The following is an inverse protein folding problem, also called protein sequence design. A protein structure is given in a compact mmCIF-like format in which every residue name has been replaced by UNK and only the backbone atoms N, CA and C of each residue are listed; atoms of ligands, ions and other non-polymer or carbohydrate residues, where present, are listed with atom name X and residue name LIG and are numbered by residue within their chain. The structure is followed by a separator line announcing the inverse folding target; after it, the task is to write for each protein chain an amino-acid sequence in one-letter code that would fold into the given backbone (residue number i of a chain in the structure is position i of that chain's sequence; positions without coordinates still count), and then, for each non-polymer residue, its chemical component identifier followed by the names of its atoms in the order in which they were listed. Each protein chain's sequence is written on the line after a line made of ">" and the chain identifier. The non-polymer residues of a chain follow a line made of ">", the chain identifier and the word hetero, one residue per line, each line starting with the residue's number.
data_IF_450364042382
#
_entry.id   IF_450364042382
#
_cell.length_a   1.000
_cell.length_b   1.000
_cell.length_c   1.000
_cell.angle_alpha   90.00
_cell.angle_beta   90.00
_cell.angle_gamma   90.00
#
_symmetry.space_group_name_H-M   'P 1'
#
loop_
_entity.id
_entity.type
_entity.pdbx_description
1 polymer ?
#
# COMPACT_ATOMS: atom_id res chain seq x y z
N UNK A 1 37.32 -18.43 -2.52
CA UNK A 1 36.15 -18.99 -1.75
C UNK A 1 34.93 -19.99 -3.14
N UNK A 2 34.53 -19.99 -4.56
CA UNK A 2 34.10 -20.96 -5.18
C UNK A 2 35.02 -21.89 -5.81
N UNK A 3 35.74 -22.01 -6.16
CA UNK A 3 37.06 -22.87 -6.88
C UNK A 3 37.46 -23.80 -5.91
N UNK A 4 37.20 -23.48 -4.00
CA UNK A 4 37.70 -24.42 -2.78
C UNK A 4 36.28 -25.35 -3.19
N UNK A 5 35.10 -25.16 -3.22
CA UNK A 5 33.80 -25.89 -3.12
C UNK A 5 33.76 -26.55 -3.81
N UNK A 6 34.26 -26.97 -5.11
CA UNK A 6 34.62 -27.82 -6.32
C UNK A 6 36.02 -28.43 -6.84
N UNK A 7 37.01 -28.46 -5.73
CA UNK A 7 38.13 -28.54 -5.57
C UNK A 7 38.23 -30.39 -5.98
N UNK A 8 37.43 -31.31 -5.02
CA UNK A 8 38.02 -32.64 -4.79
C UNK A 8 36.91 -33.10 -6.38
N UNK A 9 35.79 -32.45 -7.13
CA UNK A 9 35.01 -33.12 -7.76
C UNK A 9 36.05 -32.05 -9.42
N UNK A 10 36.50 -31.33 -9.54
CA UNK A 10 37.57 -30.91 -10.30
C UNK A 10 38.86 -31.63 -10.47
N UNK A 11 39.22 -32.41 -9.78
CA UNK A 11 40.54 -33.02 -9.75
C UNK A 11 40.47 -34.63 -10.05
N UNK A 12 39.40 -35.20 -10.27
CA UNK A 12 38.84 -36.15 -10.80
C UNK A 12 37.90 -36.06 -12.44
N UNK A 13 38.65 -34.48 -12.48
CA UNK A 13 38.27 -34.40 -14.03
C UNK A 13 39.33 -34.48 -14.97
N UNK A 14 38.92 -34.66 -16.10
CA UNK A 14 40.42 -34.06 -17.34
C UNK A 14 40.23 -32.87 -17.67
N UNK A 15 42.05 -32.40 -18.14
CA UNK A 15 42.17 -31.27 -18.27
C UNK A 15 40.87 -30.54 -18.85
N UNK A 16 40.53 -31.21 -20.27
CA UNK A 16 39.58 -30.76 -20.86
C UNK A 16 38.43 -30.11 -20.79
N UNK A 17 37.97 -31.13 -19.46
CA UNK A 17 36.66 -31.19 -18.84
C UNK A 17 36.62 -30.09 -17.38
N UNK A 18 37.77 -30.34 -17.14
CA UNK A 18 37.98 -28.82 -15.89
C UNK A 18 37.97 -27.29 -16.66
N UNK A 19 38.11 -27.56 -18.03
CA UNK A 19 38.13 -26.33 -19.28
C UNK A 19 36.30 -25.49 -19.32
N UNK A 20 35.89 -27.25 -19.47
CA UNK A 20 34.45 -26.73 -19.91
C UNK A 20 33.91 -26.08 -18.20
N UNK A 21 33.93 -27.18 -17.35
CA UNK A 21 33.13 -26.75 -15.89
C UNK A 21 33.80 -25.68 -15.80
N UNK A 22 34.69 -24.70 -15.48
CA UNK A 22 35.18 -23.71 -15.08
C UNK A 22 34.22 -22.36 -16.19
N UNK A 23 34.22 -23.12 -17.37
CA UNK A 23 33.42 -21.64 -18.16
C UNK A 23 31.89 -22.05 -17.67
N UNK A 24 30.89 -23.05 -17.52
CA UNK A 24 30.11 -23.39 -16.54
C UNK A 24 29.92 -22.33 -15.49
N UNK A 25 30.86 -22.44 -14.37
CA UNK A 25 31.33 -22.02 -13.29
C UNK A 25 31.34 -20.38 -13.52
N UNK A 26 31.99 -19.74 -14.88
CA UNK A 26 32.00 -18.28 -15.30
C UNK A 26 30.45 -17.59 -15.00
N UNK A 27 29.74 -18.48 -15.74
CA UNK A 27 28.30 -17.69 -15.90
C UNK A 27 28.11 -17.33 -14.40
N UNK A 28 28.10 -17.97 -13.31
CA UNK A 28 28.01 -18.04 -11.94
C UNK A 28 28.69 -17.06 -11.35
N UNK A 29 28.91 -15.75 -11.87
CA UNK A 29 30.25 -14.68 -11.64
C UNK A 29 29.51 -14.34 -9.73
N UNK A 30 28.47 -14.08 -9.83
CA UNK A 30 27.83 -14.45 -8.39
C UNK A 30 26.59 -15.29 -8.18
N UNK A 31 27.34 -15.97 -6.71
CA UNK A 31 26.60 -17.12 -6.65
C UNK A 31 25.32 -17.16 -5.88
N UNK A 32 24.30 -16.60 -7.12
CA UNK A 32 22.44 -16.97 -6.57
C UNK A 32 22.03 -17.53 -7.42
N UNK A 33 20.64 -18.35 -6.77
CA UNK A 33 20.31 -19.34 -7.45
C UNK A 33 19.57 -19.09 -8.97
N UNK A 34 18.96 -17.24 -8.43
CA UNK A 34 18.50 -16.63 -9.89
C UNK A 34 18.97 -17.05 -11.21
N UNK A 35 20.56 -17.05 -11.34
CA UNK A 35 21.04 -17.66 -12.18
C UNK A 35 20.99 -18.66 -13.42
N UNK A 36 20.61 -19.77 -12.56
CA UNK A 36 20.23 -20.76 -13.31
C UNK A 36 19.86 -20.92 -14.37
N UNK A 37 18.62 -20.04 -15.05
CA UNK A 37 18.19 -20.28 -16.26
C UNK A 37 19.11 -19.15 -17.43
N UNK A 38 19.55 -18.34 -16.87
CA UNK A 38 20.68 -17.31 -17.54
C UNK A 38 21.60 -18.01 -17.88
N UNK A 39 21.96 -18.67 -17.09
CA UNK A 39 23.36 -19.59 -17.31
C UNK A 39 23.10 -20.71 -18.56
N UNK A 40 21.61 -21.31 -18.60
CA UNK A 40 21.29 -22.20 -19.82
C UNK A 40 21.20 -21.24 -20.83
N UNK A 41 20.39 -20.02 -20.80
CA UNK A 41 20.47 -19.05 -22.20
C UNK A 41 22.02 -19.13 -22.35
N UNK A 42 22.78 -19.24 -21.76
CA UNK A 42 24.89 -18.71 -21.79
C UNK A 42 24.70 -19.40 -22.98
N UNK A 43 24.80 -20.75 -22.24
CA UNK A 43 24.93 -22.13 -22.46
C UNK A 43 24.52 -22.66 -24.07
N UNK A 44 23.21 -22.01 -24.15
CA UNK A 44 22.67 -22.30 -25.45
C UNK A 44 23.42 -21.68 -26.81
N UNK A 45 23.35 -19.95 -26.17
CA UNK A 45 24.20 -19.19 -27.04
C UNK A 45 25.39 -19.77 -27.55
N UNK A 46 26.31 -20.43 -26.79
CA UNK A 46 27.42 -21.13 -26.72
C UNK A 46 27.92 -21.66 -28.36
N UNK A 47 28.73 -21.18 -28.73
CA UNK A 47 29.09 -21.69 -30.34
C UNK A 47 30.08 -22.82 -30.25
N UNK A 48 29.44 -24.21 -29.76
CA UNK A 48 30.27 -25.56 -29.68
C UNK A 48 29.68 -26.55 -30.30
N UNK A 49 29.97 -27.65 -29.82
CA UNK A 49 29.36 -28.77 -30.57
C UNK A 49 28.47 -29.14 -29.54
N UNK A 50 27.23 -30.04 -29.59
CA UNK A 50 25.98 -30.37 -29.22
C UNK A 50 26.29 -31.62 -27.99
N UNK A 51 27.68 -32.20 -28.05
CA UNK A 51 28.14 -33.15 -26.67
C UNK A 51 28.84 -32.35 -25.82
N UNK A 52 29.47 -30.93 -26.31
CA UNK A 52 29.99 -30.20 -25.26
C UNK A 52 29.03 -29.45 -24.46
N UNK A 53 28.00 -28.94 -25.37
CA UNK A 53 26.17 -27.93 -24.75
C UNK A 53 25.64 -29.08 -23.69
N UNK A 54 25.70 -30.21 -23.97
CA UNK A 54 25.43 -31.67 -23.14
C UNK A 54 26.20 -31.47 -21.71
N UNK A 55 26.99 -31.63 -22.12
CA UNK A 55 28.07 -31.35 -20.72
C UNK A 55 28.47 -29.94 -19.45
N UNK A 56 28.05 -29.34 -20.57
CA UNK A 56 27.85 -27.96 -20.25
C UNK A 56 26.67 -27.94 -18.82
N UNK A 57 25.47 -28.21 -19.85
CA UNK A 57 24.15 -28.38 -19.05
C UNK A 57 24.23 -29.46 -17.75
N UNK A 58 24.86 -31.01 -18.00
CA UNK A 58 25.49 -31.76 -16.52
C UNK A 58 25.94 -30.55 -15.71
N UNK A 59 27.05 -29.96 -15.95
CA UNK A 59 27.61 -29.34 -15.15
C UNK A 59 27.13 -27.77 -14.49
N UNK A 60 26.24 -27.06 -15.40
CA UNK A 60 25.08 -26.52 -14.98
C UNK A 60 24.63 -27.05 -13.54
N UNK A 61 23.65 -28.04 -13.55
CA UNK A 61 22.96 -29.02 -12.67
C UNK A 61 23.78 -29.29 -11.80
N UNK A 62 24.63 -29.97 -11.95
CA UNK A 62 26.15 -29.94 -10.50
C UNK A 62 26.04 -29.07 -9.63
N UNK A 63 26.58 -27.85 -10.78
CA UNK A 63 26.99 -26.57 -9.84
C UNK A 63 25.98 -26.19 -8.97
N UNK A 64 24.90 -25.80 -9.72
CA UNK A 64 23.45 -25.59 -8.96
C UNK A 64 23.24 -26.71 -7.39
N UNK A 65 23.00 -27.75 -7.82
CA UNK A 65 22.55 -28.34 -6.78
C UNK A 65 24.09 -28.35 -5.45
N UNK A 66 25.06 -27.66 -5.69
CA UNK A 66 26.02 -27.95 -4.78
C UNK A 66 25.87 -26.78 -4.19
N UNK A 67 25.55 -25.70 -4.96
CA UNK A 67 25.76 -24.14 -4.17
C UNK A 67 24.37 -24.60 -3.08
N UNK A 68 23.51 -24.90 -3.54
CA UNK A 68 22.01 -25.21 -2.45
C UNK A 68 22.48 -26.06 -1.33
N UNK A 69 23.26 -27.30 -1.41
CA UNK A 69 23.79 -27.70 -0.19
C UNK A 69 24.40 -27.14 0.65
N UNK A 70 25.64 -26.31 0.18
CA UNK A 70 26.98 -25.50 0.52
C UNK A 70 26.91 -23.93 1.14
N UNK A 71 25.85 -23.82 0.25
CA UNK A 71 25.32 -22.24 0.96
C UNK A 71 24.35 -22.06 1.82
N UNK A 72 23.11 -23.10 1.76
CA UNK A 72 21.66 -23.13 2.59
C UNK A 72 21.13 -22.82 1.96
N UNK A 73 20.47 -22.47 0.42
CA UNK A 73 19.87 -21.78 0.43
C UNK A 73 18.95 -23.18 -0.01
N UNK A 74 17.22 -22.73 0.17
CA UNK A 74 16.09 -23.68 0.48
C UNK A 74 15.91 -24.02 -1.48
N UNK A 75 15.83 -24.78 -2.18
CA UNK A 75 15.29 -25.16 -3.07
C UNK A 75 13.64 -24.92 -3.40
N UNK A 76 12.87 -25.85 -2.03
CA UNK A 76 11.40 -25.37 -2.26
C UNK A 76 11.01 -25.51 -0.98
N UNK A 77 10.14 -24.11 -0.15
CA UNK A 77 8.89 -24.33 0.47
C UNK A 77 7.74 -24.44 0.28
N UNK A 78 6.75 -25.03 0.95
CA UNK A 78 5.59 -24.86 1.05
C UNK A 78 5.02 -25.41 -0.78
N UNK A 79 5.56 -26.54 -0.85
CA UNK A 79 5.70 -27.30 -2.02
C UNK A 79 5.73 -26.16 -3.48
N UNK A 80 6.28 -24.91 -3.13
CA UNK A 80 6.59 -23.89 -4.25
C UNK A 80 7.92 -24.28 -4.31
N UNK A 81 9.15 -24.08 -5.34
CA UNK A 81 10.34 -24.76 -5.93
C UNK A 81 11.00 -23.41 -6.53
N UNK A 82 12.19 -23.16 -6.30
CA UNK A 82 12.82 -22.24 -7.38
C UNK A 82 12.86 -22.46 -9.02
N UNK A 83 12.91 -21.98 -9.90
CA UNK A 83 12.01 -22.33 -11.55
C UNK A 83 10.37 -22.58 -10.97
N UNK A 84 9.48 -22.27 -10.38
CA UNK A 84 8.21 -22.67 -10.71
C UNK A 84 7.93 -21.47 -11.20
N UNK A 85 6.74 -21.50 -12.16
CA UNK A 85 5.90 -20.14 -12.70
C UNK A 85 4.96 -19.89 -12.01
N UNK A 86 4.76 -19.12 -11.03
CA UNK A 86 3.23 -18.67 -10.25
C UNK A 86 3.04 -17.41 -10.36
N UNK A 87 1.99 -17.30 -10.24
CA UNK A 87 0.84 -15.82 -9.87
C UNK A 87 1.06 -15.43 -8.65
N UNK A 88 1.24 -14.04 -8.33
CA UNK A 88 1.19 -13.35 -7.51
C UNK A 88 0.02 -12.55 -7.11
N UNK A 89 -0.82 -12.50 -6.11
CA UNK A 89 -1.86 -12.03 -5.55
C UNK A 89 -3.00 -11.50 -6.85
N UNK A 90 -3.40 -12.78 -7.07
CA UNK A 90 -4.37 -12.53 -8.26
C UNK A 90 -4.11 -11.45 -9.83
N UNK A 91 -2.56 -11.41 -9.94
CA UNK A 91 -2.33 -11.00 -10.85
C UNK A 91 -3.02 -11.70 -12.20
N UNK A 92 -2.84 -11.69 -13.51
CA UNK A 92 -2.72 -12.41 -14.32
C UNK A 92 -1.33 -12.58 -14.73
N UNK A 93 -0.35 -11.70 -14.49
CA UNK A 93 1.35 -11.70 -14.95
C UNK A 93 1.66 -13.04 -14.15
N UNK A 94 2.37 -13.97 -15.07
CA UNK A 94 3.07 -14.74 -14.19
C UNK A 94 4.69 -14.68 -14.34
N UNK A 95 5.04 -15.01 -12.96
CA UNK A 95 6.51 -15.09 -12.88
C UNK A 95 7.25 -16.25 -12.58
N UNK A 96 8.28 -16.37 -12.46
CA UNK A 96 9.43 -17.38 -11.86
C UNK A 96 9.99 -16.85 -10.42
N UNK A 97 10.13 -17.95 -9.57
CA UNK A 97 10.85 -18.43 -8.66
C UNK A 97 12.10 -18.25 -8.77
N UNK A 98 12.92 -17.16 -8.19
CA UNK A 98 14.70 -17.15 -8.52
C UNK A 98 15.32 -17.76 -6.91
N UNK A 99 14.63 -17.25 -5.99
CA UNK A 99 15.19 -17.37 -4.86
C UNK A 99 13.85 -17.19 -3.26
N UNK A 100 14.20 -18.06 -2.44
CA UNK A 100 13.27 -17.79 -1.13
C UNK A 100 14.19 -17.13 -0.33
N UNK A 101 13.96 -16.20 0.69
CA UNK A 101 14.27 -15.34 1.49
C UNK A 101 13.84 -15.49 3.11
N UNK A 102 14.56 -15.81 4.44
CA UNK A 102 13.60 -16.10 5.63
C UNK A 102 14.26 -14.94 6.44
N UNK A 103 13.09 -13.81 6.80
CA UNK A 103 12.97 -12.79 7.60
C UNK A 103 12.42 -12.59 8.47
N UNK A 104 12.71 -12.46 9.66
CA UNK A 104 11.62 -12.67 10.95
C UNK A 104 10.42 -13.26 11.16
N UNK A 105 10.93 -14.71 11.32
CA UNK A 105 10.14 -15.95 10.55
C UNK A 105 8.85 -15.64 9.77
N UNK A 106 9.16 -14.74 8.49
CA UNK A 106 8.21 -14.74 7.51
C UNK A 106 9.39 -15.52 6.43
N UNK A 107 8.79 -15.96 4.94
CA UNK A 107 9.61 -16.32 3.85
C UNK A 107 8.94 -15.60 2.48
N UNK A 108 10.21 -14.87 2.18
CA UNK A 108 9.68 -14.16 1.35
C UNK A 108 10.43 -14.88 -0.14
N UNK A 109 9.64 -14.87 -0.97
CA UNK A 109 9.78 -15.26 -2.70
C UNK A 109 10.31 -13.99 -3.35
N UNK A 110 11.61 -14.33 -3.91
CA UNK A 110 12.04 -13.74 -4.82
C UNK A 110 11.94 -14.15 -6.36
N UNK A 111 11.05 -13.11 -7.21
CA UNK A 111 10.77 -13.33 -8.61
C UNK A 111 11.52 -12.55 -9.61
N UNK A 112 12.02 -13.41 -11.10
CA UNK A 112 12.37 -12.75 -12.10
C UNK A 112 11.36 -11.66 -12.53
N UNK A 113 11.47 -10.75 -12.69
CA UNK A 113 10.47 -9.88 -12.95
C UNK A 113 10.83 -9.74 -14.93
N UNK A 114 9.87 -10.01 -15.48
CA UNK A 114 9.71 -9.61 -16.67
C UNK A 114 9.47 -8.18 -17.26
N UNK A 115 8.85 -7.84 -15.95
CA UNK A 115 8.58 -6.07 -16.28
C UNK A 115 8.86 -5.53 -14.78
N UNK A 116 10.24 -4.97 -14.58
CA UNK A 116 10.53 -3.87 -13.61
C UNK A 116 10.13 -3.20 -12.99
N UNK A 117 8.28 -2.98 -12.60
CA UNK A 117 8.32 -2.04 -12.01
C UNK A 117 7.85 -1.54 -10.55
N UNK A 118 8.73 -3.08 -10.14
CA UNK A 118 8.13 -2.93 -8.11
C UNK A 118 9.52 -4.54 -7.59
N UNK A 119 10.08 -3.95 -7.39
CA UNK A 119 11.26 -4.11 -6.60
C UNK A 119 9.91 -4.82 -5.47
N UNK A 120 10.26 -6.86 -5.89
CA UNK A 120 9.09 -7.69 -5.77
C UNK A 120 9.53 -8.39 -4.87
N UNK A 121 9.66 -8.23 -3.09
CA UNK A 121 9.96 -9.98 -2.36
C UNK A 121 8.37 -9.86 -1.71
N UNK A 122 7.33 -10.57 -2.41
CA UNK A 122 6.13 -10.82 -2.42
C UNK A 122 5.88 -12.38 -0.90
N UNK A 123 5.49 -12.37 0.48
CA UNK A 123 5.07 -13.24 1.11
C UNK A 123 4.53 -14.70 0.78
N UNK A 124 5.47 -15.20 1.26
CA UNK A 124 5.20 -16.58 0.31
C UNK A 124 3.53 -17.32 -0.18
N UNK A 125 2.45 -16.39 1.06
CA UNK A 125 1.17 -17.29 0.71
C UNK A 125 1.05 -16.08 0.23
N UNK A 126 1.25 -15.31 -0.63
CA UNK A 126 1.13 -14.50 -1.56
C UNK A 126 1.12 -14.89 -3.25
N UNK A 127 1.49 -16.13 -2.95
CA UNK A 127 2.17 -16.90 -4.27
C UNK A 127 1.20 -18.40 -4.42
N UNK A 128 0.99 -17.82 -5.91
CA UNK A 128 -0.12 -19.66 -6.66
C UNK A 128 0.89 -20.15 -7.90
N UNK A 129 0.41 -21.72 -8.11
CA UNK A 129 0.70 -22.28 -8.73
C UNK A 129 -0.32 -22.41 -9.99
N UNK A 130 -1.63 -21.69 -9.36
CA UNK A 130 -2.31 -21.75 -9.97
C UNK A 130 -2.79 -20.45 -10.80
N UNK A 131 -3.43 -20.37 -12.17
CA UNK A 131 -4.08 -18.85 -11.46
C UNK A 131 -5.67 -18.97 -11.32
N UNK A 132 -5.90 -17.86 -10.15
CA UNK A 132 -7.06 -18.27 -9.67
C UNK A 132 -8.27 -18.42 -10.97
N UNK A 133 -9.33 -18.76 -10.38
CA UNK A 133 -10.14 -19.31 -11.52
C UNK A 133 -10.91 -17.97 -11.20
N UNK A 134 -11.36 -17.30 -12.51
CA UNK A 134 -12.30 -16.29 -13.15
C UNK A 134 -13.60 -16.46 -12.52
N UNK A 135 -13.77 -16.53 -10.76
CA UNK A 135 -14.88 -16.25 -10.44
C UNK A 135 -15.76 -15.23 -10.23
N UNK A 136 -17.01 -15.19 -10.42
CA UNK A 136 -17.84 -13.91 -9.50
C UNK A 136 -17.11 -13.82 -8.26
N UNK A 137 -17.19 -12.99 -7.28
CA UNK A 137 -17.01 -12.44 -5.87
C UNK A 137 -17.52 -13.17 -5.13
N UNK A 138 -16.52 -13.92 -4.20
CA UNK A 138 -17.57 -14.89 -3.47
C UNK A 138 -17.73 -14.48 -2.28
N UNK A 139 -17.61 -12.97 -1.90
CA UNK A 139 -18.23 -11.99 -1.56
C UNK A 139 -19.29 -11.62 -2.59
N UNK A 140 -20.59 -11.93 -2.20
CA UNK A 140 -21.62 -11.88 -2.96
C UNK A 140 -21.99 -10.56 -2.23
N UNK A 141 -22.43 -9.18 -3.05
CA UNK A 141 -23.06 -8.59 -2.51
C UNK A 141 -24.82 -8.83 -2.15
N UNK A 142 -24.74 -8.39 -0.87
CA UNK A 142 -26.57 -8.81 -0.27
C UNK A 142 -27.00 -8.70 -1.05
N UNK A 143 -28.19 -9.41 -1.29
CA UNK A 143 -29.09 -9.42 -2.44
C UNK A 143 -29.80 -8.04 -2.17
N UNK A 144 -29.89 -7.21 -0.92
CA UNK A 144 -30.14 -5.88 -1.03
C UNK A 144 -28.91 -5.25 -0.47
N UNK A 145 -28.68 -4.55 -1.92
CA UNK A 145 -27.41 -3.43 -1.95
C UNK A 145 -28.05 -2.44 -1.94
N UNK A 146 -27.04 -2.19 -0.81
CA UNK A 146 -26.79 -0.21 0.04
C UNK A 146 -26.26 0.33 -0.91
N UNK A 147 -26.66 1.82 -0.69
CA UNK A 147 -26.55 2.76 -1.64
C UNK A 147 -25.20 2.90 -1.03
N UNK A 148 -24.63 2.62 -0.45
CA UNK A 148 -22.77 2.41 0.36
C UNK A 148 -22.16 1.65 -0.48
N UNK A 149 -22.80 0.72 -1.21
CA UNK A 149 -21.73 -0.09 -2.37
C UNK A 149 -21.64 1.02 -3.71
N UNK A 150 -22.46 1.86 -3.48
CA UNK A 150 -22.46 2.62 -4.94
C UNK A 150 -21.91 4.05 -4.53
N UNK A 151 -21.12 4.17 -3.31
CA UNK A 151 -20.24 5.50 -3.22
C UNK A 151 -18.76 4.91 -3.54
N UNK A 152 -17.99 6.27 -4.21
CA UNK A 152 -16.90 6.06 -4.55
C UNK A 152 -16.20 6.88 -3.92
N UNK A 153 -15.45 6.45 -3.32
CA UNK A 153 -13.96 7.12 -1.87
C UNK A 153 -12.43 7.55 -2.89
N UNK A 154 -12.11 8.71 -2.49
CA UNK A 154 -11.31 9.28 -3.31
C UNK A 154 -10.23 10.03 -2.27
N UNK A 155 -9.02 9.54 -1.96
CA UNK A 155 -8.30 10.36 -1.49
C UNK A 155 -7.63 11.21 -2.18
N UNK A 156 -7.34 12.38 -1.47
CA UNK A 156 -6.87 13.68 -2.34
C UNK A 156 -5.79 13.96 -0.91
N UNK A 157 -4.55 14.20 -0.96
CA UNK A 157 -3.82 14.80 -0.62
C UNK A 157 -2.86 16.55 -0.65
N UNK A 158 -3.63 17.03 0.20
CA UNK A 158 -3.08 18.61 -0.02
C UNK A 158 -2.16 19.10 1.73
N UNK A 159 -2.26 20.68 1.34
CA UNK A 159 -2.19 20.98 2.73
C UNK A 159 -3.18 22.01 3.50
N UNK A 160 -2.34 22.33 4.82
CA UNK A 160 -3.32 23.53 5.65
C UNK A 160 -3.62 24.40 4.98
N UNK A 161 -2.64 25.02 4.38
CA UNK A 161 -2.34 26.33 3.05
C UNK A 161 -3.95 25.69 2.00
N UNK A 162 -3.85 25.20 1.14
CA UNK A 162 -4.45 25.00 0.33
C UNK A 162 -6.01 25.05 0.72
N UNK A 163 -6.57 23.83 1.67
CA UNK A 163 -7.76 24.18 2.61
C UNK A 163 -8.22 25.04 3.09
N UNK A 164 -7.34 26.44 3.76
CA UNK A 164 -7.93 27.14 4.40
C UNK A 164 -8.14 28.42 2.59
N UNK A 165 -7.33 28.21 1.65
CA UNK A 165 -7.90 28.78 0.61
C UNK A 165 -9.45 28.55 0.35
N UNK A 166 -9.62 27.15 -0.42
CA UNK A 166 -10.76 26.82 -0.19
C UNK A 166 -11.70 27.15 0.64
N UNK A 167 -11.47 27.19 1.78
CA UNK A 167 -12.39 27.68 3.48
C UNK A 167 -12.57 29.33 2.89
N UNK A 168 -11.91 29.75 2.43
CA UNK A 168 -11.70 31.29 2.55
C UNK A 168 -13.27 32.04 1.43
N UNK A 169 -13.31 31.17 0.70
CA UNK A 169 -14.59 31.22 -0.18
C UNK A 169 -15.71 30.54 -0.24
N UNK A 170 -15.98 29.91 0.94
CA UNK A 170 -17.51 28.93 1.43
C UNK A 170 -17.66 27.81 1.03
N UNK A 171 -16.50 26.82 0.25
CA UNK A 171 -16.65 25.94 0.12
C UNK A 171 -17.26 24.53 0.69
N UNK A 172 -16.95 24.70 1.89
CA UNK A 172 -17.58 23.24 2.66
C UNK A 172 -18.71 23.84 3.77
N UNK A 173 -19.72 23.12 3.85
CA UNK A 173 -20.50 23.06 5.28
C UNK A 173 -19.86 22.34 6.21
N UNK A 174 -19.52 23.28 7.49
CA UNK A 174 -19.22 22.59 8.73
C UNK A 174 -19.74 22.02 9.76
N UNK A 175 -21.61 22.58 9.45
CA UNK A 175 -22.36 22.32 10.58
C UNK A 175 -23.79 21.80 9.55
N UNK A 176 -23.45 20.45 9.29
CA UNK A 176 -24.87 19.90 8.20
C UNK A 176 -25.37 19.19 9.47
N UNK A 177 -26.76 18.84 9.16
CA UNK A 177 -28.18 18.97 10.15
C UNK A 177 -27.57 18.01 11.01
N UNK A 178 -26.59 16.68 10.60
CA UNK A 178 -26.71 15.40 11.38
C UNK A 178 -24.76 15.68 12.31
N UNK A 179 -24.02 17.12 12.24
CA UNK A 179 -23.28 16.95 13.00
C UNK A 179 -23.63 17.12 13.97
N UNK A 180 -22.52 16.92 15.40
CA UNK A 180 -22.63 17.53 16.69
C UNK A 180 -22.37 18.51 16.81
N UNK A 181 -22.54 18.78 17.87
CA UNK A 181 -21.69 20.46 18.32
C UNK A 181 -20.19 20.03 18.19
N UNK A 182 -19.39 21.50 18.40
CA UNK A 182 -17.97 21.72 19.09
C UNK A 182 -18.16 20.81 20.35
N UNK A 183 -17.44 19.88 20.86
CA UNK A 183 -17.48 19.51 22.07
C UNK A 183 -15.80 19.43 22.82
N UNK A 184 -14.71 20.29 22.23
CA UNK A 184 -13.58 20.02 22.15
C UNK A 184 -12.79 20.71 23.42
N UNK A 185 -12.41 20.59 24.16
CA UNK A 185 -12.13 21.42 25.27
C UNK A 185 -10.92 22.24 24.87
N UNK A 186 -10.22 23.31 25.54
CA UNK A 186 -9.85 24.14 24.90
C UNK A 186 -7.81 23.43 24.82
N UNK A 187 -8.07 22.72 25.89
CA UNK A 187 -7.05 21.67 26.01
C UNK A 187 -6.67 20.53 24.94
N UNK A 188 -7.77 19.86 24.22
CA UNK A 188 -7.96 18.86 23.33
C UNK A 188 -7.47 20.36 22.06
N UNK A 189 -7.94 21.05 21.54
CA UNK A 189 -7.25 21.73 20.76
C UNK A 189 -6.19 22.03 21.08
N UNK A 190 -5.19 22.75 21.68
CA UNK A 190 -4.11 23.10 22.16
C UNK A 190 -2.92 21.50 21.93
N UNK A 191 -3.71 20.44 22.61
CA UNK A 191 -3.04 19.31 22.36
C UNK A 191 -2.58 19.11 21.07
N UNK A 192 -3.79 19.09 19.81
CA UNK A 192 -3.76 18.56 18.86
C UNK A 192 -2.80 20.03 17.90
N UNK A 193 -3.24 20.73 17.91
CA UNK A 193 -2.30 21.77 17.34
C UNK A 193 -0.76 21.95 17.49
N UNK A 194 -0.33 21.86 18.88
CA UNK A 194 0.95 21.62 19.30
C UNK A 194 1.46 20.32 18.85
N UNK A 195 0.40 19.02 18.36
CA UNK A 195 0.98 17.87 17.77
C UNK A 195 1.10 18.33 15.87
N UNK A 196 0.24 18.99 15.41
CA UNK A 196 1.00 19.42 14.44
C UNK A 196 1.93 20.03 14.04
N UNK A 197 2.23 21.19 15.06
CA UNK A 197 3.65 21.67 15.22
C UNK A 197 4.96 21.44 15.08
N UNK A 198 4.62 19.69 15.58
CA UNK A 198 6.08 19.20 16.19
C UNK A 198 6.10 17.84 15.34
N UNK A 199 5.23 17.80 13.74
CA UNK A 199 5.02 16.73 12.74
C UNK A 199 4.68 15.35 13.27
N UNK A 200 3.98 15.26 14.42
CA UNK A 200 3.48 14.10 15.35
C UNK A 200 1.92 13.37 15.34
N UNK A 201 1.68 14.41 14.41
CA UNK A 201 0.22 13.79 13.54
C UNK A 201 -0.14 15.02 12.42
N UNK A 202 -1.66 14.32 11.35
CA UNK A 202 -1.86 14.98 9.87
C UNK A 202 -3.21 14.92 10.48
N UNK A 203 -3.88 15.73 9.24
CA UNK A 203 -5.09 15.82 9.20
C UNK A 203 -5.63 15.17 8.36
N UNK A 204 -6.90 14.36 8.55
CA UNK A 204 -7.55 13.27 7.86
C UNK A 204 -9.04 13.60 7.85
N UNK A 205 -9.93 14.61 7.49
CA UNK A 205 -11.08 14.84 7.67
C UNK A 205 -11.55 14.29 6.58
N UNK A 206 -12.95 13.70 6.51
CA UNK A 206 -13.56 13.22 5.37
C UNK A 206 -14.88 14.23 4.75
N UNK A 207 -14.94 14.13 3.48
CA UNK A 207 -16.01 15.17 3.57
C UNK A 207 -16.60 14.10 2.46
N UNK A 208 -18.16 14.93 1.96
CA UNK A 208 -18.92 14.35 1.19
C UNK A 208 -19.09 15.58 -0.39
N UNK A 209 -19.19 14.98 -0.93
CA UNK A 209 -19.42 15.98 -2.34
C UNK A 209 -21.59 15.81 -2.79
N UNK A 210 -21.47 16.79 -2.96
CA UNK A 210 -22.81 17.54 -2.59
C UNK A 210 -23.29 17.78 -4.28
N UNK A 211 -22.35 17.27 -4.99
CA UNK A 211 -22.52 17.62 -6.79
C UNK A 211 -23.44 18.72 -7.20
N UNK A 212 -24.42 18.81 -6.27
CA UNK A 212 -25.64 20.17 -6.75
C UNK A 212 -26.57 20.71 -5.65
N UNK A 213 -26.31 20.97 -4.58
CA UNK A 213 -27.47 21.54 -3.94
C UNK A 213 -26.51 22.98 -3.91
N UNK A 214 -25.75 24.17 -4.42
CA UNK A 214 -26.02 25.35 -4.88
C UNK A 214 -25.25 26.24 -3.61
N UNK A 215 -24.84 25.46 -2.42
CA UNK A 215 -24.05 26.63 -1.52
C UNK A 215 -23.05 25.90 -1.32
N UNK A 216 -23.02 25.12 -1.01
CA UNK A 216 -21.41 24.61 -0.49
C UNK A 216 -21.11 23.10 -1.19
N UNK A 217 -19.85 23.18 -1.49
CA UNK A 217 -19.18 21.80 -2.31
C UNK A 217 -19.38 20.68 -1.89
N UNK A 218 -19.16 21.28 -0.51
CA UNK A 218 -18.50 19.76 0.90
C UNK A 218 -19.16 19.85 1.90
N UNK A 219 -19.63 18.86 2.31
CA UNK A 219 -20.56 18.63 3.54
C UNK A 219 -18.90 17.84 4.43
N UNK A 220 -18.88 18.15 5.87
CA UNK A 220 -17.59 17.92 6.75
C UNK A 220 -19.10 16.28 7.26
N UNK A 221 -18.10 14.90 7.02
CA UNK A 221 -18.85 14.20 7.50
C UNK A 221 -18.08 13.83 8.86
N UNK A 222 -16.65 13.33 8.72
CA UNK A 222 -15.67 13.70 10.26
C UNK A 222 -14.20 14.88 10.00
N UNK A 223 -13.86 14.76 10.73
CA UNK A 223 -12.39 15.73 11.37
C UNK A 223 -13.01 16.93 11.91
N UNK A 224 -14.32 17.45 11.72
CA UNK A 224 -15.01 18.74 12.27
C UNK A 224 -14.74 19.66 13.27
N UNK A 225 -14.30 18.76 14.79
CA UNK A 225 -13.30 19.11 15.44
C UNK A 225 -12.01 19.83 14.97
N UNK A 226 -11.10 19.02 14.77
CA UNK A 226 -9.89 18.93 14.24
C UNK A 226 -9.88 20.60 13.32
N UNK A 227 -10.73 20.51 11.98
CA UNK A 227 -10.65 21.69 11.13
C UNK A 227 -10.75 22.77 12.07
N UNK A 228 -11.90 22.60 13.09
CA UNK A 228 -12.41 24.28 13.93
C UNK A 228 -10.79 24.34 14.68
N UNK A 229 -10.35 23.31 15.14
CA UNK A 229 -9.19 23.63 15.96
C UNK A 229 -8.04 24.40 14.87
N UNK A 230 -8.01 24.09 14.08
CA UNK A 230 -6.82 24.50 12.49
C UNK A 230 -7.44 26.17 12.71
N UNK A 231 -8.74 26.31 11.94
CA UNK A 231 -9.43 27.99 11.78
C UNK A 231 -9.31 28.27 13.56
N UNK A 232 -9.80 28.32 14.49
CA UNK A 232 -9.43 29.16 15.67
C UNK A 232 -8.17 29.20 16.30
N UNK A 233 -7.66 28.69 16.19
CA UNK A 233 -6.02 28.48 16.23
C UNK A 233 -5.10 29.94 15.52
N UNK A 234 -5.64 30.03 13.69
CA UNK A 234 -5.58 30.98 12.99
C UNK A 234 -6.00 32.06 13.07
N UNK A 235 -7.13 31.66 13.88
CA UNK A 235 -7.80 33.18 14.19
C UNK A 235 -7.39 33.84 15.57
N UNK A 236 -6.73 33.01 15.87
CA UNK A 236 -6.04 33.82 17.21
C UNK A 236 -6.61 33.30 18.80
N UNK A 237 -7.77 32.86 18.40
CA UNK A 237 -8.71 32.51 19.90
C UNK A 237 -7.97 31.74 20.83
N UNK A 238 -7.12 31.03 21.03
CA UNK A 238 -6.46 30.79 21.99
C UNK A 238 -4.58 30.62 21.47
N UNK A 239 -3.63 29.92 22.64
CA UNK A 239 -2.25 29.78 22.28
C UNK A 239 -1.67 28.52 22.58
N UNK A 240 -0.64 28.12 21.71
CA UNK A 240 -0.04 26.73 22.27
C UNK A 240 1.18 26.52 22.76
N UNK A 241 1.53 26.43 24.29
CA UNK A 241 2.82 26.76 25.11
C UNK A 241 3.13 28.50 24.87
N UNK A 242 1.44 29.56 25.25
CA UNK A 242 1.76 30.51 25.31
C UNK A 242 1.81 31.71 24.02
N UNK A 243 2.17 30.93 22.79
CA UNK A 243 2.12 31.35 21.28
C UNK A 243 0.88 31.10 21.07
N UNK A 244 0.54 32.43 19.97
CA UNK A 244 -0.52 32.59 19.40
C UNK A 244 -0.04 32.40 17.61
N UNK A 245 -1.02 31.99 17.05
CA UNK A 245 -0.32 31.71 15.69
C UNK A 245 0.39 32.69 15.15
N UNK A 246 -0.03 34.24 15.36
CA UNK A 246 0.21 35.31 15.10
C UNK A 246 1.86 35.56 15.37
N UNK A 247 2.59 34.53 16.64
CA UNK A 247 3.58 35.10 17.65
C UNK A 247 4.95 33.79 16.81
N UNK A 248 4.26 33.13 15.82
CA UNK A 248 4.94 32.14 15.23
C UNK A 248 6.17 32.65 14.16
N UNK A 249 7.32 32.36 14.47
CA UNK A 249 8.56 32.94 12.86
C UNK A 249 8.12 32.56 12.19
N UNK A 250 8.36 32.50 10.82
CA UNK A 250 8.72 32.44 9.64
C UNK A 250 8.37 30.93 9.51
N UNK A 251 9.68 29.56 10.22
CA UNK A 251 9.77 28.60 9.80
C UNK A 251 8.28 27.72 10.28
N UNK A 252 8.19 27.97 11.86
CA UNK A 252 7.08 27.48 11.98
C UNK A 252 5.71 27.31 11.35
N UNK A 253 5.42 28.88 11.01
CA UNK A 253 4.31 29.65 10.27
C UNK A 253 4.22 28.21 9.05
N UNK A 254 5.54 28.48 8.15
CA UNK A 254 5.78 27.66 6.66
C UNK A 254 5.25 26.31 7.13
N UNK A 255 5.87 25.56 8.18
CA UNK A 255 5.62 24.51 8.61
C UNK A 255 3.78 23.59 8.66
N UNK A 256 3.92 25.15 9.39
CA UNK A 256 2.02 24.46 9.88
C UNK A 256 1.13 24.64 8.36
N UNK A 257 1.49 25.93 7.68
CA UNK A 257 1.18 25.68 6.71
C UNK A 257 0.66 24.80 5.79
N UNK A 258 2.24 24.24 5.64
CA UNK A 258 2.39 22.60 4.79
C UNK A 258 2.36 21.61 5.42
N UNK A 259 1.73 21.48 6.57
CA UNK A 259 0.95 20.04 7.48
C UNK A 259 0.09 19.29 6.11
N UNK A 260 0.48 18.05 5.80
CA UNK A 260 -0.06 17.53 5.06
C UNK A 260 -1.61 17.36 5.58
N UNK A 261 -2.60 17.34 4.68
CA UNK A 261 -3.50 17.09 4.84
C UNK A 261 -4.25 15.73 3.65
N UNK A 262 -4.39 14.66 4.21
CA UNK A 262 -5.31 13.86 3.52
C UNK A 262 -6.51 13.48 3.22
N UNK A 263 -7.25 14.21 2.96
CA UNK A 263 -8.52 13.82 3.27
C UNK A 263 -9.60 12.65 2.09
N UNK A 264 -10.37 11.90 2.79
CA UNK A 264 -11.23 11.45 1.97
C UNK A 264 -12.43 12.21 1.20
N UNK A 265 -12.65 12.33 0.08
CA UNK A 265 -13.65 12.97 -0.74
C UNK A 265 -15.02 11.45 -0.91
N UNK A 266 -15.94 11.71 -0.25
CA UNK A 266 -17.00 10.49 -0.85
C UNK A 266 -17.98 11.11 -1.88
N UNK A 267 -18.32 10.48 -2.76
CA UNK A 267 -19.11 11.07 -3.85
C UNK A 267 -19.84 9.55 -3.96
N UNK A 268 -21.31 10.45 -4.85
CA UNK A 268 -22.62 8.64 -4.74
C UNK A 268 -22.78 9.18 -6.17
N UNK A 269 -22.74 8.31 -7.00
CA UNK A 269 -22.76 8.17 -8.29
C UNK A 269 -23.94 6.78 -8.78
N UNK A 270 -25.04 7.19 -9.85
CA UNK A 270 -25.83 6.31 -10.43
C UNK A 270 -25.80 6.01 -11.68
N UNK A 271 -26.10 5.39 -12.04
CA UNK A 271 -26.52 5.45 -13.86
C UNK A 271 -26.81 6.58 -14.57
N UNK A 272 -27.02 7.85 -14.19
CA UNK A 272 -27.42 9.29 -14.38
C UNK A 272 -26.25 9.85 -13.86
N UNK A 273 -24.94 9.26 -13.18
CA UNK A 273 -24.13 10.69 -13.07
C UNK A 273 -23.92 10.71 -11.79
N UNK A 274 -23.50 11.64 -10.97
CA UNK A 274 -23.19 11.67 -10.06
C UNK A 274 -24.72 12.61 -8.74
N UNK A 275 -24.82 11.92 -7.94
CA UNK A 275 -26.54 12.75 -7.68
C UNK A 275 -25.69 13.04 -5.85
N UNK A 276 -26.30 13.87 -5.62
CA UNK A 276 -26.87 14.43 -3.74
C UNK A 276 -27.25 13.04 -3.06
N UNK A 277 -26.92 12.89 -2.23
CA UNK A 277 -27.45 11.67 -1.03
C UNK A 277 -28.71 12.46 -0.49
N UNK A 278 -29.90 11.73 -0.19
CA UNK A 278 -31.11 12.19 0.04
C UNK A 278 -30.67 12.15 2.01
N UNK A 279 -31.07 12.69 3.03
CA UNK A 279 -31.48 12.99 4.42
C UNK A 279 -30.69 12.12 4.79
N UNK A 280 -31.80 10.53 4.53
CA UNK A 280 -31.77 9.77 5.27
C UNK A 280 -30.26 9.18 4.94
N UNK A 281 -29.77 8.69 4.07
CA UNK A 281 -28.59 8.33 3.14
C UNK A 281 -27.40 9.05 4.01
N UNK A 282 -27.50 10.66 4.10
CA UNK A 282 -26.61 11.44 4.35
C UNK A 282 -26.52 10.77 5.73
N UNK A 283 -27.11 10.66 6.93
CA UNK A 283 -27.76 10.01 8.16
C UNK A 283 -26.47 8.59 7.87
N UNK A 284 -27.09 7.74 7.41
CA UNK A 284 -26.63 6.39 7.87
C UNK A 284 -25.33 6.42 7.09
N UNK A 285 -24.74 7.22 6.10
CA UNK A 285 -23.64 7.71 5.81
C UNK A 285 -22.85 8.05 7.20
N UNK A 286 -23.06 9.27 7.63
CA UNK A 286 -22.19 9.84 8.84
C UNK A 286 -22.01 8.62 9.71
N UNK A 287 -23.14 7.63 10.07
CA UNK A 287 -23.38 7.04 11.27
C UNK A 287 -22.19 5.75 10.85
N UNK A 288 -21.90 5.13 9.28
CA UNK A 288 -21.31 3.82 9.33
C UNK A 288 -19.63 4.95 9.02
N UNK A 289 -19.62 6.05 9.16
CA UNK A 289 -18.26 6.53 9.14
C UNK A 289 -17.80 6.39 10.69
N UNK A 290 -18.26 7.04 10.71
CA UNK A 290 -18.07 7.29 12.70
C UNK A 290 -18.26 6.34 13.42
N UNK A 291 -18.34 4.80 12.73
CA UNK A 291 -18.93 3.81 13.41
C UNK A 291 -17.29 2.90 14.16
N UNK A 292 -16.82 3.42 12.57
CA UNK A 292 -14.93 3.20 12.73
C UNK A 292 -14.31 3.90 13.10
N UNK A 293 -14.56 5.65 13.44
CA UNK A 293 -13.64 6.64 13.72
C UNK A 293 -13.50 6.68 15.32
N UNK A 294 -13.08 7.73 15.83
CA UNK A 294 -13.37 8.53 17.54
C UNK A 294 -14.92 8.69 17.61
N UNK A 295 -14.94 8.24 18.64
CA UNK A 295 -16.33 8.27 19.46
C UNK A 295 -16.96 9.55 18.87
N UNK A 296 -17.99 9.55 18.09
CA UNK A 296 -19.10 10.09 18.71
C UNK A 296 -19.69 9.12 19.47
N UNK A 297 -20.36 9.80 20.65
CA UNK A 297 -21.45 9.75 21.85
C UNK A 297 -22.73 8.65 21.17
N UNK A 298 -22.58 7.22 22.04
CA UNK A 298 -24.02 6.68 21.78
C UNK A 298 -25.07 7.67 21.73
N UNK A 299 -25.02 8.05 22.67
CA UNK A 299 -26.39 8.88 22.69
C UNK A 299 -26.62 10.01 21.40
N UNK A 300 -25.74 10.87 20.69
CA UNK A 300 -25.39 11.55 19.49
C UNK A 300 -26.26 10.46 18.46
N UNK A 301 -25.53 9.30 18.15
CA UNK A 301 -26.16 8.31 17.58
C UNK A 301 -27.04 8.05 17.13
N UNK A 302 -27.89 7.60 18.49
CA UNK A 302 -29.25 7.20 18.81
C UNK A 302 -29.96 8.22 18.37
N UNK A 303 -29.98 9.60 19.40
CA UNK A 303 -30.65 10.50 18.62
C UNK A 303 -30.44 10.64 17.34
N UNK A 304 -29.49 10.93 16.29
CA UNK A 304 -29.79 10.75 14.91
C UNK A 304 -30.42 9.78 14.38
N UNK A 305 -30.77 8.59 14.49
CA UNK A 305 -31.17 7.89 14.56
C UNK A 305 -32.71 7.28 14.37
N UNK A 306 -33.13 7.95 15.60
CA UNK A 306 -34.82 7.82 15.85
C UNK A 306 -35.05 9.60 14.99
N UNK A 307 -34.33 9.95 14.78
CA UNK A 307 -35.12 11.40 14.16
C UNK A 307 -35.05 11.32 12.87
N UNK A 308 -34.11 10.86 12.44
CA UNK A 308 -34.22 10.54 10.49
C UNK A 308 -34.33 9.32 10.44
N UNK A 309 -34.04 8.00 10.72
CA UNK A 309 -34.21 6.98 10.13
C UNK A 309 -35.51 6.01 10.28
N UNK A 310 -36.08 5.73 9.83
CA UNK A 310 -37.70 5.30 9.81
C UNK A 310 -37.47 3.74 11.28
#
# INVERSE_FOLDING_TARGET
>A
MKETIFEDYLNNLTKSKQNIFHRVLDFYKELKPRYYKDVIKSIESTKCADSTKQLMHEYNNYIYEMLFEKLGFKKSINGLSIGDTVYIDHSKNMDVITEFIEKENQVYVVLNPRNSLFDRYPLIEMISKEEHPKGDSQFKSPKNRSFIDDLILSQITTTVASFLREYSVDTYDFDPFYQRELVWTIHQKEAFIKALLTDKTDVRPTFLDNADNGVHEYEVLDGKQRLHAILSYIKGEFSVDGLYYSDLNGTDTYRFMNTPMVYTLVKYYTDKGQVTLSNEQKVELFLQVNQYGQHVSDEHLARIKEQYLP
#
